data_IF_542815523769
#
_entry.id   IF_542815523769
#
_cell.length_a   1.000
_cell.length_b   1.000
_cell.length_c   1.000
_cell.angle_alpha   90.00
_cell.angle_beta   90.00
_cell.angle_gamma   90.00
#
_symmetry.space_group_name_H-M   'P 1'
#
loop_
_entity.id
_entity.type
_entity.pdbx_description
1 polymer ?
#
# COMPACT_ATOMS: atom_id res chain seq x y z
N UNK A 1 -11.90 2.98 6.77
CA UNK A 1 -10.50 3.02 5.77
C UNK A 1 -10.12 4.34 6.03
N UNK A 2 -8.45 4.74 6.71
CA UNK A 2 -8.35 6.33 6.54
C UNK A 2 -7.05 6.38 6.12
N UNK A 3 -6.45 7.39 5.45
CA UNK A 3 -5.22 7.88 5.00
C UNK A 3 -4.20 6.92 6.06
N UNK A 4 -2.97 6.53 5.41
CA UNK A 4 -2.09 6.07 6.34
C UNK A 4 -2.63 4.67 6.42
N UNK A 5 -3.69 4.11 6.50
CA UNK A 5 -4.05 2.69 6.84
C UNK A 5 -3.02 1.61 5.74
N UNK A 6 -2.29 0.84 6.18
CA UNK A 6 -2.05 -0.20 5.23
C UNK A 6 -2.72 -1.52 5.21
N UNK A 7 -3.50 -2.24 4.04
CA UNK A 7 -4.62 -2.67 3.88
C UNK A 7 -4.04 -4.15 2.67
N UNK A 8 -4.53 -5.48 2.56
CA UNK A 8 -4.45 -6.04 1.79
C UNK A 8 -5.42 -6.07 0.92
N UNK A 9 -5.28 -6.25 -0.29
CA UNK A 9 -5.87 -5.76 -1.81
C UNK A 9 -5.58 -6.42 -2.61
N UNK A 10 -5.93 -7.21 -3.76
CA UNK A 10 -5.62 -7.12 -5.34
C UNK A 10 -5.01 -6.18 -5.93
N UNK A 11 -3.60 -6.00 -5.92
CA UNK A 11 -3.14 -5.14 -6.47
C UNK A 11 -2.99 -4.76 -7.89
N UNK A 12 -3.69 -4.65 -9.10
CA UNK A 12 -3.43 -5.03 -10.86
C UNK A 12 -2.03 -4.54 -11.03
N UNK A 13 -1.90 -5.42 -11.98
CA UNK A 13 -0.40 -4.97 -12.68
C UNK A 13 -0.58 -3.58 -13.88
N UNK A 14 1.07 -3.65 -14.27
CA UNK A 14 0.68 -1.90 -14.83
C UNK A 14 0.05 -2.18 -16.23
N UNK A 15 -0.02 -3.03 -16.83
CA UNK A 15 -0.57 -3.86 -18.04
C UNK A 15 -2.39 -4.18 -17.66
N UNK A 16 -2.59 -4.19 -16.55
CA UNK A 16 -4.30 -4.56 -16.21
C UNK A 16 -4.13 -5.62 -16.30
N UNK A 17 -3.16 -6.41 -16.77
CA UNK A 17 -3.79 -7.94 -17.74
C UNK A 17 -4.20 -8.94 -16.12
N UNK A 18 -3.71 -8.82 -15.36
CA UNK A 18 -3.81 -9.64 -13.80
C UNK A 18 -3.85 -8.78 -12.63
N UNK A 19 -4.07 -9.29 -11.51
CA UNK A 19 -3.94 -8.56 -10.13
C UNK A 19 -3.05 -9.87 -8.90
N UNK A 20 -2.65 -9.16 -8.25
CA UNK A 20 -2.05 -10.14 -6.57
C UNK A 20 -2.52 -9.38 -5.40
N UNK A 21 -2.68 -10.00 -4.88
CA UNK A 21 -3.01 -9.75 -3.58
C UNK A 21 -1.81 -9.39 -2.46
N UNK A 22 -1.54 -8.09 -2.41
CA UNK A 22 -0.69 -7.29 -2.07
C UNK A 22 -0.86 -5.89 -1.05
N UNK A 23 0.03 -5.76 -0.04
CA UNK A 23 -0.33 -4.69 0.79
C UNK A 23 -0.33 -3.25 0.11
N UNK A 24 -0.83 -2.51 0.42
CA UNK A 24 -0.61 -1.40 0.23
C UNK A 24 -1.33 -0.37 0.95
N UNK A 25 -0.92 1.27 0.88
CA UNK A 25 -1.20 2.63 1.85
C UNK A 25 -2.76 2.98 1.39
N UNK A 26 -3.67 3.01 2.22
CA UNK A 26 -4.41 4.21 1.57
C UNK A 26 -3.78 5.74 1.64
N UNK A 27 -4.48 6.13 0.30
CA UNK A 27 -4.04 7.68 0.32
C UNK A 27 -5.31 8.60 0.32
N UNK A 28 -6.69 7.77 0.48
CA UNK A 28 -7.71 8.48 0.44
C UNK A 28 -8.71 6.98 0.23
N UNK A 29 -10.21 7.20 0.78
CA UNK A 29 -11.13 6.70 0.69
C UNK A 29 -12.88 7.08 0.47
N UNK A 30 -13.02 6.72 0.14
CA UNK A 30 -14.60 7.31 0.31
C UNK A 30 -16.04 6.00 0.64
N UNK A 31 -17.23 6.00 0.32
CA UNK A 31 -17.86 5.12 0.49
C UNK A 31 -17.85 3.65 0.08
N UNK A 32 -17.13 3.71 -1.57
CA UNK A 32 -17.48 2.75 -2.90
C UNK A 32 -16.01 2.68 -3.16
N UNK A 33 -15.02 3.51 -3.13
CA UNK A 33 -13.63 3.45 -3.60
C UNK A 33 -12.15 3.69 -2.38
N UNK A 34 -11.34 3.24 -2.96
CA UNK A 34 -9.91 3.15 -2.03
C UNK A 34 -9.12 3.64 -3.22
N UNK A 35 -8.15 4.80 -3.46
CA UNK A 35 -7.14 5.25 -3.58
C UNK A 35 -6.05 4.41 -3.04
N UNK A 36 -5.39 3.79 -3.29
CA UNK A 36 -3.98 3.07 -2.64
C UNK A 36 -2.48 3.12 -3.66
N UNK A 37 -1.63 3.01 -2.75
CA UNK A 37 -0.28 2.93 -3.11
C UNK A 37 0.23 1.64 -2.71
N UNK A 38 1.29 1.20 -3.91
CA UNK A 38 1.81 0.00 -3.92
C UNK A 38 2.85 -0.22 -2.80
N UNK A 39 2.83 -1.36 -1.95
CA UNK A 39 3.84 -1.87 -1.41
C UNK A 39 4.64 -2.90 -1.66
N UNK A 40 5.90 -3.01 -1.98
CA UNK A 40 6.64 -4.00 -2.17
C UNK A 40 8.26 -4.26 -1.23
N UNK A 41 8.21 -6.03 -0.78
CA UNK A 41 9.74 -6.32 -0.46
C UNK A 41 10.52 -6.51 -0.96
N UNK A 42 10.39 -6.03 -2.30
CA UNK A 42 11.71 -6.00 -3.26
C UNK A 42 12.25 -4.08 -2.84
N UNK A 43 13.44 -4.49 -2.35
CA UNK A 43 14.24 -3.62 -1.78
C UNK A 43 15.18 -3.09 -3.14
N UNK A 44 15.37 -3.41 -4.21
CA UNK A 44 16.48 -3.28 -5.22
C UNK A 44 15.43 -2.44 -5.92
N UNK A 45 13.81 -2.24 -6.27
CA UNK A 45 12.97 -1.92 -6.58
C UNK A 45 13.29 0.03 -6.37
N UNK A 46 13.71 0.32 -5.13
CA UNK A 46 13.98 1.76 -4.93
C UNK A 46 13.97 2.83 -5.93
N UNK A 47 13.14 3.54 -5.96
CA UNK A 47 13.64 5.55 -6.83
C UNK A 47 13.97 6.16 -5.40
N UNK A 48 14.06 7.18 -5.97
CA UNK A 48 14.47 8.85 -5.10
C UNK A 48 13.18 8.92 -4.37
N UNK A 49 11.88 8.91 -4.68
CA UNK A 49 10.56 8.82 -4.65
C UNK A 49 10.07 8.32 -3.36
N UNK A 50 10.89 6.79 -3.41
CA UNK A 50 9.94 5.96 -3.07
C UNK A 50 10.89 5.79 -1.43
N UNK A 51 9.44 5.55 -0.49
CA UNK A 51 9.37 5.46 1.39
C UNK A 51 10.26 3.84 1.24
N UNK A 52 11.16 4.00 2.33
CA UNK A 52 11.38 2.67 2.86
C UNK A 52 10.73 2.61 4.47
N UNK A 53 10.02 1.64 4.54
CA UNK A 53 8.95 1.28 5.24
C UNK A 53 9.57 0.06 6.08
N UNK A 54 10.57 0.41 7.60
CA UNK A 54 10.69 -0.57 8.41
C UNK A 54 9.63 -1.19 8.76
N UNK A 55 9.54 -2.71 8.81
CA UNK A 55 8.90 -3.74 9.72
C UNK A 55 8.50 -3.38 10.96
N UNK A 56 6.87 -3.21 11.12
CA UNK A 56 6.72 -3.11 12.73
C UNK A 56 5.56 -3.74 13.35
N UNK A 57 5.01 -3.94 14.08
CA UNK A 57 3.73 -4.23 14.57
C UNK A 57 2.60 -3.50 14.44
N UNK A 58 2.92 -2.22 13.96
CA UNK A 58 2.03 -1.33 13.85
C UNK A 58 1.44 -0.58 12.48
N UNK A 59 2.72 -1.38 11.55
CA UNK A 59 2.21 -1.42 9.99
C UNK A 59 1.76 -2.74 9.57
N UNK A 60 2.10 -3.73 10.59
CA UNK A 60 1.80 -5.46 10.15
C UNK A 60 2.34 -5.68 8.96
N UNK A 61 3.72 -4.95 8.68
CA UNK A 61 4.73 -5.87 7.02
C UNK A 61 5.37 -6.68 8.15
N UNK A 62 5.98 -8.37 7.62
CA UNK A 62 6.69 -9.06 8.06
C UNK A 62 8.28 -8.58 8.15
N UNK A 63 8.20 -7.82 6.65
CA UNK A 63 9.60 -7.88 6.10
C UNK A 63 10.17 -6.25 5.87
N UNK A 64 10.69 -5.46 6.00
CA UNK A 64 11.26 -4.41 5.45
C UNK A 64 10.77 -4.02 4.14
N UNK A 65 10.28 -3.40 3.70
CA UNK A 65 9.54 -2.79 2.33
C UNK A 65 9.80 -1.56 1.78
N UNK A 66 9.25 -0.83 0.67
CA UNK A 66 9.09 0.18 -0.11
C UNK A 66 7.45 0.31 -0.42
N UNK A 67 7.41 1.71 -0.03
CA UNK A 67 6.35 2.38 -0.54
C UNK A 67 6.45 2.95 -2.05
N UNK A 68 5.89 2.23 -3.07
CA UNK A 68 5.78 2.81 -4.22
C UNK A 68 5.21 4.29 -4.69
N UNK A 69 5.71 5.42 -4.01
CA UNK A 69 4.83 6.78 -4.88
C UNK A 69 4.44 6.81 -6.11
N UNK A 70 5.43 6.00 -7.10
CA UNK A 70 5.11 6.21 -8.86
C UNK A 70 4.32 4.89 -9.03
N UNK A 71 3.57 4.22 -7.88
CA UNK A 71 2.06 2.69 -8.37
C UNK A 71 1.11 2.86 -7.23
N UNK A 72 0.29 3.74 -7.99
CA UNK A 72 -1.17 4.39 -7.82
C UNK A 72 -2.41 3.62 -8.32
N UNK A 73 -3.39 2.99 -7.36
CA UNK A 73 -4.29 2.63 -8.31
C UNK A 73 -5.86 3.03 -6.89
N UNK A 74 -6.93 3.52 -8.12
CA UNK A 74 -8.60 3.92 -7.01
C UNK A 74 -9.15 2.59 -7.67
N UNK A 75 -9.40 1.96 -6.77
CA UNK A 75 -9.88 0.34 -6.83
C UNK A 75 -11.54 0.54 -6.01
N UNK A 76 -12.33 -0.89 -6.54
CA UNK A 76 -13.50 -1.31 -5.46
C UNK A 76 -12.95 -1.09 -3.75
N UNK A 77 -13.33 -0.70 -3.23
CA UNK A 77 -13.17 -0.53 -2.04
C UNK A 77 -13.58 -2.39 -1.12
N UNK A 78 -14.97 -2.83 -1.42
CA UNK A 78 -14.80 -4.31 -1.62
C UNK A 78 -14.14 -5.34 -1.76
N UNK A 79 -12.82 -4.69 -2.43
CA UNK A 79 -11.77 -5.82 -2.86
C UNK A 79 -10.75 -5.85 -1.88
N UNK A 80 -10.75 -4.80 -0.49
CA UNK A 80 -9.58 -4.93 0.32
C UNK A 80 -9.76 -5.97 1.41
N UNK A 81 -9.15 -7.41 1.24
CA UNK A 81 -9.07 -8.52 2.09
C UNK A 81 -9.18 -7.86 3.36
N UNK A 82 -8.31 -7.20 3.86
CA UNK A 82 -8.54 -6.60 5.21
C UNK A 82 -7.25 -5.48 5.91
N UNK A 83 -7.50 -5.32 6.70
CA UNK A 83 -6.29 -4.15 7.41
C UNK A 83 -5.04 -4.93 8.01
N UNK A 84 -4.24 -4.53 7.88
CA UNK A 84 -2.79 -5.01 8.01
C UNK A 84 -2.07 -4.07 9.37
N UNK A 85 -2.48 -2.49 9.25
CA UNK A 85 -1.45 -1.76 10.07
C UNK A 85 -1.84 -0.60 9.54
N UNK A 86 -0.91 0.56 10.24
CA UNK A 86 -1.10 1.68 9.83
C UNK A 86 0.63 2.61 9.46
N UNK A 87 1.02 3.43 8.49
CA UNK A 87 1.91 4.33 8.98
C UNK A 87 2.40 5.32 9.63
N UNK A 88 3.16 5.58 10.46
CA UNK A 88 3.71 6.15 11.39
C UNK A 88 3.20 7.51 11.32
N UNK A 89 3.10 8.97 12.11
CA UNK A 89 2.92 9.99 11.79
C UNK A 89 4.19 10.75 10.66
N UNK A 90 5.09 10.12 10.93
CA UNK A 90 6.49 11.03 10.20
C UNK A 90 6.35 10.01 8.90
N UNK A 91 6.11 8.91 8.77
CA UNK A 91 5.95 8.32 7.08
C UNK A 91 4.78 9.09 6.83
N UNK A 92 4.11 9.47 7.06
CA UNK A 92 2.81 10.35 6.64
C UNK A 92 3.20 12.03 6.17
N UNK A 93 3.95 12.37 6.71
CA UNK A 93 4.07 14.14 6.86
C UNK A 93 5.20 14.42 5.84
#
# INVERSE_FOLDING_TARGET
MRKGDIVLIPFPFTDLSDSKLRPAVVLYANDLDVTVSFITSNLRWKNKFDLVLKKSNSNGLKVDSILKTSKIATLDKDLVAGKLGALSAYEIS
#
